data_IF_661546501307
#
_entry.id   IF_661546501307
#
_cell.length_a   1.000
_cell.length_b   1.000
_cell.length_c   1.000
_cell.angle_alpha   90.00
_cell.angle_beta   90.00
_cell.angle_gamma   90.00
#
_symmetry.space_group_name_H-M   'P 1'
#
loop_
_entity.id
_entity.type
_entity.pdbx_description
1 polymer ?
#
# COMPACT_ATOMS: atom_id res chain seq x y z
N UNK A 1 16.87 -2.19 14.81
CA UNK A 1 16.69 -3.68 13.68
C UNK A 1 17.76 -4.24 12.83
N UNK A 2 17.00 -5.06 12.48
CA UNK A 2 17.89 -5.79 11.20
C UNK A 2 16.95 -6.76 10.07
N UNK A 3 17.75 -6.67 8.95
CA UNK A 3 16.65 -7.21 7.56
C UNK A 3 17.21 -8.55 8.27
N UNK A 4 15.67 -9.04 7.08
CA UNK A 4 15.20 -10.56 7.34
C UNK A 4 14.46 -11.16 5.84
N UNK A 5 13.78 -11.91 5.26
CA UNK A 5 13.46 -12.44 4.05
C UNK A 5 12.80 -13.72 3.91
N UNK A 6 12.54 -14.38 5.21
CA UNK A 6 11.94 -15.51 5.68
C UNK A 6 10.53 -15.58 5.69
N UNK A 7 9.67 -16.92 5.67
CA UNK A 7 8.63 -16.94 6.44
C UNK A 7 8.63 -17.52 7.71
N UNK A 8 9.98 -17.99 8.45
CA UNK A 8 10.51 -17.85 9.34
C UNK A 8 9.88 -16.47 10.59
N UNK A 9 10.40 -15.26 9.98
CA UNK A 9 10.58 -14.11 10.21
C UNK A 9 9.51 -13.21 10.13
N UNK A 10 8.49 -13.62 9.06
CA UNK A 10 7.07 -13.25 8.59
C UNK A 10 6.20 -13.70 9.30
N UNK A 11 5.62 -14.81 9.59
CA UNK A 11 5.21 -15.56 10.47
C UNK A 11 5.40 -15.01 12.25
N UNK A 12 6.39 -14.92 12.38
CA UNK A 12 6.79 -14.52 14.17
C UNK A 12 6.04 -13.55 14.52
N UNK A 13 5.84 -13.49 15.87
CA UNK A 13 4.97 -12.80 16.69
C UNK A 13 5.65 -11.86 17.58
N UNK A 14 5.54 -9.95 17.48
CA UNK A 14 7.02 -9.84 17.98
C UNK A 14 6.43 -9.57 19.90
N UNK A 15 7.28 -10.16 20.87
CA UNK A 15 7.44 -9.76 22.42
C UNK A 15 6.23 -8.23 23.03
N UNK A 16 6.13 -7.86 23.34
CA UNK A 16 5.89 -6.64 23.52
C UNK A 16 7.21 -5.65 24.20
N UNK A 17 7.23 -4.40 23.74
CA UNK A 17 8.06 -3.90 23.86
C UNK A 17 8.21 -3.24 25.26
N UNK A 18 9.71 -2.95 25.63
CA UNK A 18 9.71 -3.17 27.04
C UNK A 18 9.27 -1.88 27.26
N UNK A 19 8.72 -1.42 28.10
CA UNK A 19 8.24 0.10 28.75
C UNK A 19 7.35 0.68 27.68
N UNK A 20 6.57 0.01 26.94
CA UNK A 20 5.64 1.07 25.63
C UNK A 20 4.53 1.26 26.52
N UNK A 21 4.01 0.50 27.55
CA UNK A 21 2.77 1.42 28.25
C UNK A 21 2.71 2.88 28.89
N UNK A 22 4.33 3.07 29.12
CA UNK A 22 4.64 4.38 29.44
C UNK A 22 4.75 5.52 28.29
N UNK A 23 4.59 5.18 27.00
CA UNK A 23 5.01 5.90 26.04
C UNK A 23 3.95 6.68 24.72
N UNK A 24 3.91 6.90 24.16
CA UNK A 24 3.14 7.66 23.13
C UNK A 24 4.10 8.86 21.87
N UNK A 25 2.90 8.30 21.01
CA UNK A 25 3.48 8.86 19.84
C UNK A 25 2.98 9.55 18.80
N UNK A 26 3.40 10.78 18.42
CA UNK A 26 2.74 11.93 17.57
C UNK A 26 3.49 11.81 16.14
N UNK A 27 2.37 11.17 15.06
CA UNK A 27 2.39 11.65 13.69
C UNK A 27 1.87 12.91 13.30
N UNK A 28 3.36 13.03 12.36
CA UNK A 28 2.17 14.59 11.51
C UNK A 28 2.00 13.99 10.27
N UNK A 29 0.80 14.48 9.98
CA UNK A 29 -0.02 14.22 8.76
C UNK A 29 -0.54 12.72 8.90
N UNK A 30 -1.70 12.51 8.11
CA UNK A 30 -2.58 11.39 7.97
C UNK A 30 -2.47 10.67 6.75
N UNK A 31 -1.33 10.73 5.85
CA UNK A 31 -1.09 10.14 5.06
C UNK A 31 -0.63 8.59 5.18
N UNK A 32 -0.40 8.12 4.29
CA UNK A 32 -0.33 6.35 4.18
C UNK A 32 0.60 5.79 5.43
N UNK A 33 1.82 6.61 4.95
CA UNK A 33 3.49 6.36 6.32
C UNK A 33 2.37 6.68 7.68
N UNK A 34 2.16 7.75 8.12
CA UNK A 34 1.07 8.19 9.62
C UNK A 34 0.56 6.78 9.62
N UNK A 35 -0.27 6.31 8.50
CA UNK A 35 -1.48 4.93 9.29
C UNK A 35 -0.95 4.04 9.37
N UNK A 36 0.64 3.80 8.64
CA UNK A 36 1.08 2.78 8.71
C UNK A 36 2.24 2.24 9.76
N UNK A 37 2.18 3.63 10.82
CA UNK A 37 3.05 3.63 11.56
C UNK A 37 2.31 3.39 12.37
N UNK A 38 1.14 3.90 13.08
CA UNK A 38 0.09 3.72 13.78
C UNK A 38 -0.47 2.34 13.88
N UNK A 39 -0.63 1.73 12.35
CA UNK A 39 -0.54 0.19 12.54
C UNK A 39 -0.23 -0.33 13.58
N UNK A 40 1.40 -0.24 13.32
CA UNK A 40 2.44 -0.91 13.23
C UNK A 40 2.72 -0.48 14.85
N UNK A 41 2.27 0.78 15.36
CA UNK A 41 2.98 1.35 16.91
C UNK A 41 1.74 0.05 17.66
N UNK A 42 0.22 0.27 17.07
CA UNK A 42 -0.67 -0.77 17.78
C UNK A 42 -0.37 -2.41 17.91
N UNK A 43 0.01 -2.48 16.72
CA UNK A 43 -0.01 -4.13 16.27
C UNK A 43 1.36 -4.88 16.94
N UNK A 44 2.45 -4.30 16.59
CA UNK A 44 3.31 -4.95 17.19
C UNK A 44 4.75 -4.38 18.11
N UNK A 45 3.88 -2.81 18.28
CA UNK A 45 4.29 -1.88 19.24
C UNK A 45 3.47 -2.41 20.47
N UNK A 46 2.13 -2.70 20.12
CA UNK A 46 1.08 -3.57 21.56
C UNK A 46 1.14 -2.02 22.42
N UNK A 47 1.12 -0.56 21.79
CA UNK A 47 0.86 0.62 22.10
C UNK A 47 -0.54 0.55 22.76
N UNK A 48 -1.46 1.33 23.68
CA UNK A 48 -2.35 1.39 23.50
C UNK A 48 -2.76 3.00 22.54
N UNK A 49 -3.72 2.13 21.51
CA UNK A 49 -4.08 3.79 20.91
C UNK A 49 -4.85 4.97 21.50
N UNK A 50 -4.72 4.87 22.57
CA UNK A 50 -4.96 6.26 22.97
C UNK A 50 -4.14 7.24 23.41
N UNK A 51 -2.90 6.65 23.14
CA UNK A 51 -1.86 7.15 23.42
C UNK A 51 -0.63 7.71 21.73
N UNK A 52 -1.73 7.09 21.12
CA UNK A 52 -0.79 7.31 19.63
C UNK A 52 -2.20 8.61 19.06
N UNK A 53 -1.15 9.91 18.70
CA UNK A 53 -2.06 11.00 18.05
C UNK A 53 -1.55 11.35 16.74
N UNK A 54 -2.33 11.36 15.52
CA UNK A 54 -2.18 12.20 14.44
C UNK A 54 -2.91 13.29 14.24
N UNK A 55 -1.93 13.96 13.91
CA UNK A 55 -2.17 15.42 13.60
C UNK A 55 -2.23 15.61 11.81
N UNK A 56 -3.59 15.91 11.72
CA UNK A 56 -3.80 16.35 10.20
C UNK A 56 -4.45 17.25 10.09
N UNK A 57 -4.04 18.18 9.02
CA UNK A 57 -4.03 19.67 8.51
C UNK A 57 -5.71 19.91 8.02
N UNK A 58 -5.93 18.56 7.31
CA UNK A 58 -7.08 18.80 6.49
C UNK A 58 -7.97 17.72 7.15
N UNK A 59 -9.50 17.70 6.68
CA UNK A 59 -10.41 17.44 7.15
C UNK A 59 -10.88 16.13 7.02
N UNK A 60 -10.08 15.43 5.94
CA UNK A 60 -10.04 14.19 5.89
C UNK A 60 -8.62 13.52 5.77
N UNK A 61 -8.66 12.29 6.08
CA UNK A 61 -7.14 10.75 6.12
C UNK A 61 -6.85 10.90 4.69
N UNK A 62 -5.43 10.09 4.37
CA UNK A 62 -4.75 9.43 3.31
C UNK A 62 -4.21 10.16 2.63
N UNK A 63 -3.97 11.47 2.86
CA UNK A 63 -2.69 12.47 2.32
C UNK A 63 -3.03 11.97 0.13
N UNK A 64 -2.07 11.48 -0.04
CA UNK A 64 -1.94 11.66 -1.88
C UNK A 64 -2.80 10.17 -2.28
N UNK A 65 -3.09 9.52 -1.63
CA UNK A 65 -4.25 8.47 -1.49
C UNK A 65 -5.89 8.56 -1.93
N UNK A 66 -6.14 9.45 -1.96
CA UNK A 66 -7.66 9.90 -1.82
C UNK A 66 -8.42 9.63 -3.25
N UNK A 67 -9.19 9.80 -3.14
CA UNK A 67 -10.43 10.05 -4.16
C UNK A 67 -11.83 9.99 -3.96
N UNK A 68 -12.24 11.09 -4.61
CA UNK A 68 -13.25 12.02 -3.92
C UNK A 68 -14.39 12.50 -5.05
N UNK A 69 -15.33 12.50 -4.85
CA UNK A 69 -16.75 12.96 -5.71
C UNK A 69 -16.44 14.71 -5.28
N UNK A 70 -15.67 15.64 -6.12
CA UNK A 70 -15.73 17.48 -5.43
C UNK A 70 -16.89 17.76 -6.27
N UNK A 71 -17.58 18.38 -5.47
CA UNK A 71 -18.17 19.12 -5.72
C UNK A 71 -18.12 20.28 -6.71
N UNK A 72 -19.14 20.67 -7.85
CA UNK A 72 -18.47 21.32 -9.16
C UNK A 72 -17.52 20.66 -10.02
N UNK A 73 -16.49 19.59 -9.62
CA UNK A 73 -15.29 19.13 -10.76
C UNK A 73 -15.58 17.50 -11.03
N UNK A 74 -16.84 16.69 -10.43
CA UNK A 74 -16.98 15.55 -10.32
C UNK A 74 -15.99 14.84 -9.69
N UNK A 75 -16.02 12.99 -9.83
CA UNK A 75 -14.88 12.58 -9.43
C UNK A 75 -13.41 12.67 -9.86
N UNK A 76 -12.76 13.47 -8.86
CA UNK A 76 -11.28 13.06 -8.81
C UNK A 76 -10.52 12.33 -7.86
N UNK A 77 -9.42 11.63 -8.79
CA UNK A 77 -8.39 10.71 -8.14
C UNK A 77 -7.45 11.23 -8.65
N UNK A 78 -6.08 11.79 -7.69
CA UNK A 78 -4.87 12.49 -7.79
C UNK A 78 -4.12 11.59 -8.52
N UNK A 79 -4.34 10.34 -8.47
CA UNK A 79 -3.03 9.08 -9.05
C UNK A 79 -3.94 7.33 -8.64
N UNK A 80 -4.23 7.45 -9.39
CA UNK A 80 -3.70 5.42 -9.35
C UNK A 80 -2.21 5.17 -9.02
N UNK A 81 -2.23 3.70 -7.88
CA UNK A 81 -1.57 3.43 -7.26
C UNK A 81 -1.17 1.85 -7.97
N UNK A 82 -0.39 1.45 -8.70
CA UNK A 82 0.12 0.41 -9.50
C UNK A 82 1.09 -0.56 -8.06
N UNK A 83 0.56 -1.79 -7.71
CA UNK A 83 1.20 -2.69 -6.69
C UNK A 83 2.27 -3.77 -7.56
N UNK A 84 2.64 -4.47 -6.63
CA UNK A 84 3.33 -5.52 -6.94
C UNK A 84 3.71 -6.53 -5.98
N UNK A 85 3.72 -7.41 -6.21
CA UNK A 85 3.82 -8.72 -5.19
C UNK A 85 4.76 -8.54 -4.03
N UNK A 86 6.22 -7.61 -4.13
CA UNK A 86 6.88 -7.92 -4.02
C UNK A 86 7.18 -6.53 -2.56
N UNK A 87 6.36 -5.83 -2.43
CA UNK A 87 5.59 -4.66 -1.40
C UNK A 87 5.84 -5.38 -0.19
N UNK A 88 6.73 -5.93 0.29
CA UNK A 88 7.43 -6.83 1.33
C UNK A 88 6.60 -6.37 2.57
N UNK A 89 6.59 -4.94 2.84
CA UNK A 89 6.15 -4.43 4.33
C UNK A 89 4.71 -4.08 4.03
N UNK A 90 4.42 -3.23 2.73
CA UNK A 90 2.87 -3.40 3.13
C UNK A 90 2.05 -4.34 2.77
N UNK A 91 2.62 -5.32 2.23
CA UNK A 91 1.75 -7.01 2.63
C UNK A 91 1.90 -7.33 3.80
N UNK A 92 2.82 -7.34 4.43
CA UNK A 92 3.01 -7.46 5.89
C UNK A 92 1.64 -6.71 6.76
N UNK A 93 2.23 -5.42 6.23
CA UNK A 93 0.27 -4.11 6.78
C UNK A 93 -0.72 -4.91 6.74
N UNK A 94 -0.87 -5.43 5.35
CA UNK A 94 -2.65 -5.01 4.83
C UNK A 94 -3.26 -7.19 4.92
N UNK A 95 -2.33 -7.77 5.60
CA UNK A 95 -2.88 -9.10 5.81
C UNK A 95 -3.37 -8.49 7.50
N UNK A 96 -3.26 -7.40 7.81
CA UNK A 96 -3.80 -7.45 9.53
C UNK A 96 -4.71 -6.12 9.55
N UNK A 97 -5.09 -5.43 8.34
CA UNK A 97 -6.41 -5.10 8.22
C UNK A 97 -7.31 -5.79 8.18
N UNK A 98 -8.97 -5.67 8.53
CA UNK A 98 -9.99 -6.55 8.00
C UNK A 98 -10.32 -5.69 6.74
N UNK A 99 -10.88 -6.49 5.87
CA UNK A 99 -11.83 -5.84 4.48
C UNK A 99 -12.77 -5.40 5.21
N UNK A 100 -13.14 -4.12 4.27
CA UNK A 100 -14.73 -3.51 4.25
C UNK A 100 -15.61 -4.64 3.83
N UNK A 101 -15.10 -5.05 2.66
CA UNK A 101 -16.20 -5.62 1.98
C UNK A 101 -16.44 -7.50 1.58
N UNK A 102 -15.15 -8.07 2.52
CA UNK A 102 -15.11 -9.19 2.53
C UNK A 102 -15.19 -9.72 3.98
N UNK A 103 -16.01 -9.89 4.48
CA UNK A 103 -16.05 -10.67 5.65
C UNK A 103 -15.13 -11.40 6.29
N UNK A 104 -14.67 -11.89 7.16
CA UNK A 104 -13.56 -12.23 8.12
C UNK A 104 -12.38 -12.26 7.41
N UNK A 105 -12.04 -11.70 6.22
CA UNK A 105 -10.86 -11.59 5.74
C UNK A 105 -9.70 -10.30 5.77
N UNK A 106 -9.56 -10.12 5.25
CA UNK A 106 -7.81 -8.90 4.91
C UNK A 106 -8.18 -8.43 4.07
N UNK A 107 -7.57 -6.87 3.86
CA UNK A 107 -7.25 -6.28 2.86
C UNK A 107 -6.50 -7.36 1.83
N UNK A 108 -5.31 -7.63 2.18
CA UNK A 108 -4.65 -8.58 1.70
C UNK A 108 -5.49 -9.44 0.99
N UNK A 109 -6.01 -10.38 1.90
CA UNK A 109 -7.02 -11.23 1.02
C UNK A 109 -8.00 -11.23 0.13
N UNK A 110 -8.88 -10.03 0.28
CA UNK A 110 -9.39 -9.65 -0.97
C UNK A 110 -8.50 -9.09 -2.11
N UNK A 111 -7.49 -8.12 -2.31
CA UNK A 111 -6.58 -8.05 -2.83
C UNK A 111 -5.96 -8.81 -4.12
N UNK A 112 -5.92 -10.26 -3.03
CA UNK A 112 -5.23 -11.58 -4.15
C UNK A 112 -6.19 -11.71 -4.46
N UNK A 113 -7.55 -11.95 -4.22
CA UNK A 113 -8.58 -12.86 -4.80
C UNK A 113 -8.91 -11.83 -6.11
N UNK A 114 -9.33 -10.98 -5.88
CA UNK A 114 -9.53 -9.77 -7.31
C UNK A 114 -8.41 -9.99 -8.02
N UNK A 115 -7.05 -10.04 -7.69
CA UNK A 115 -5.97 -9.79 -9.02
C UNK A 115 -5.58 -10.71 -9.02
N UNK A 116 -5.93 -12.17 -8.72
CA UNK A 116 -6.57 -13.79 -9.97
C UNK A 116 -7.42 -13.96 -10.26
N UNK A 117 -8.35 -13.27 -10.27
CA UNK A 117 -9.65 -13.67 -10.85
C UNK A 117 -9.98 -12.53 -12.12
N UNK A 118 -9.35 -11.25 -12.18
CA UNK A 118 -9.02 -10.58 -12.97
C UNK A 118 -7.50 -9.79 -13.02
N UNK A 119 -6.38 -10.85 -13.63
CA UNK A 119 -5.00 -10.45 -13.60
C UNK A 119 -4.68 -9.49 -14.56
N UNK A 120 -4.26 -8.47 -13.94
CA UNK A 120 -3.72 -6.98 -14.84
C UNK A 120 -3.12 -6.87 -15.93
N UNK A 121 -3.55 -6.54 -17.47
CA UNK A 121 -2.59 -6.82 -18.17
C UNK A 121 -2.57 -5.83 -19.37
N UNK A 122 -1.74 -5.30 -20.21
CA UNK A 122 -2.25 -4.05 -21.48
C UNK A 122 -2.69 -4.74 -22.05
N UNK A 123 -3.18 -4.61 -23.26
CA UNK A 123 -3.51 -5.02 -24.35
C UNK A 123 -2.79 -4.46 -25.69
N UNK A 124 -2.70 -2.58 -25.29
CA UNK A 124 -2.03 -1.67 -26.04
C UNK A 124 -1.56 -0.72 -25.21
N UNK A 125 -0.37 -0.85 -24.88
CA UNK A 125 0.84 -0.26 -24.28
C UNK A 125 1.06 1.24 -24.69
N UNK A 126 1.09 1.74 -26.06
CA UNK A 126 1.64 2.79 -26.80
C UNK A 126 0.79 2.70 -28.37
N UNK A 127 0.43 3.61 -28.59
CA UNK A 127 0.04 4.51 -29.52
C UNK A 127 0.42 5.08 -30.49
N UNK A 128 0.38 5.81 -31.21
CA UNK A 128 0.74 7.01 -32.35
C UNK A 128 -0.46 7.10 -33.39
N UNK A 129 -0.11 8.24 -33.70
CA UNK A 129 -0.68 8.84 -35.47
C UNK A 129 -2.43 8.78 -35.04
N UNK A 130 -2.66 9.14 -34.37
CA UNK A 130 -4.32 9.34 -34.17
C UNK A 130 -4.76 7.90 -33.63
N UNK A 131 -4.35 6.67 -32.57
CA UNK A 131 -4.90 6.14 -32.07
C UNK A 131 -4.30 4.66 -32.64
N UNK A 132 -3.41 4.51 -33.36
CA UNK A 132 -2.62 3.34 -34.15
C UNK A 132 -1.43 2.94 -33.13
N UNK A 133 -2.20 1.31 -32.65
CA UNK A 133 -1.45 0.61 -32.31
C UNK A 133 0.30 0.67 -33.02
N UNK A 134 1.26 0.81 -32.25
CA UNK A 134 2.81 1.04 -32.67
C UNK A 134 3.47 -0.53 -32.64
N UNK A 135 3.84 -0.75 -33.98
CA UNK A 135 3.97 -2.14 -34.08
C UNK A 135 5.05 -3.13 -33.62
N UNK A 136 5.63 -2.42 -32.56
CA UNK A 136 6.62 -2.87 -31.56
C UNK A 136 5.94 -2.60 -30.28
N UNK A 137 4.54 -2.71 -29.91
CA UNK A 137 4.13 -2.42 -28.82
C UNK A 137 3.92 -4.14 -28.06
N UNK A 138 4.53 -4.10 -27.30
CA UNK A 138 4.54 -5.44 -26.35
C UNK A 138 5.91 -6.37 -26.63
N UNK A 139 6.66 -5.84 -27.40
CA UNK A 139 8.11 -6.16 -27.35
C UNK A 139 9.03 -5.77 -26.12
N UNK A 140 8.85 -4.89 -25.61
CA UNK A 140 9.43 -4.70 -24.53
C UNK A 140 10.93 -4.67 -25.25
N UNK A 141 11.45 -3.93 -25.93
CA UNK A 141 12.85 -3.55 -26.08
C UNK A 141 13.91 -3.26 -25.36
N UNK A 142 13.60 -3.35 -24.17
CA UNK A 142 14.62 -3.39 -23.14
C UNK A 142 15.62 -4.67 -23.21
N UNK A 143 16.75 -4.01 -24.29
CA UNK A 143 17.73 -5.48 -23.82
C UNK A 143 18.40 -5.29 -22.48
N UNK A 144 18.61 -6.71 -22.59
CA UNK A 144 19.59 -6.67 -21.03
C UNK A 144 20.93 -6.08 -20.46
N UNK A 145 21.01 -5.00 -21.26
CA UNK A 145 22.00 -4.00 -21.17
C UNK A 145 21.49 -3.28 -20.03
N UNK A 146 20.66 -2.95 -20.70
CA UNK A 146 19.30 -1.35 -19.84
C UNK A 146 18.83 -1.94 -18.93
N UNK A 147 18.26 -3.09 -18.67
CA UNK A 147 17.97 -3.90 -17.39
C UNK A 147 19.03 -3.70 -16.03
N UNK A 148 20.46 -3.99 -16.55
CA UNK A 148 21.49 -4.21 -15.54
C UNK A 148 21.81 -2.32 -14.62
N UNK A 149 20.60 -1.31 -15.05
CA UNK A 149 21.31 -0.07 -14.60
C UNK A 149 20.54 0.23 -13.50
N UNK A 150 19.07 -0.58 -13.20
CA UNK A 150 18.48 -0.21 -12.19
C UNK A 150 18.55 -0.90 -11.12
#
# INVERSE_FOLDING_TARGET
MYYTNSNYEAFARPKKPENVDKKSAYLIGSGLASLAAACFLIRDGQMKGKNIHILEELDISGGSLDGINMEHHGFVVRGGREMENHFECLWDLFRSIPSLEQPDASVLDEFYWLNKEDPNYSKCRAIYSGGKRIDTDGDFTLSKKLLKKF
#
